data_IF_339322990997
#
_entry.id   IF_339322990997
#
_cell.length_a   1.000
_cell.length_b   1.000
_cell.length_c   1.000
_cell.angle_alpha   90.00
_cell.angle_beta   90.00
_cell.angle_gamma   90.00
#
_symmetry.space_group_name_H-M   'P 1'
#
loop_
_entity.id
_entity.type
_entity.pdbx_description
1 polymer ?
#
# COMPACT_ATOMS: atom_id res chain seq x y z
N UNK A 1 4.69 -15.94 21.32
CA UNK A 1 4.38 -14.36 21.04
C UNK A 1 3.00 -14.44 21.26
N UNK A 2 2.18 -14.65 21.55
CA UNK A 2 0.66 -13.81 21.91
C UNK A 2 0.59 -12.43 22.51
N UNK A 3 0.26 -11.88 21.71
CA UNK A 3 -0.26 -9.97 21.33
C UNK A 3 0.81 -9.03 21.31
N UNK A 4 1.92 -8.85 20.87
CA UNK A 4 3.00 -7.80 21.13
C UNK A 4 2.48 -6.43 20.57
N UNK A 5 1.19 -6.03 21.29
CA UNK A 5 0.97 -4.78 20.98
C UNK A 5 2.12 -3.77 21.15
N UNK A 6 2.68 -3.45 20.50
CA UNK A 6 3.77 -2.13 20.67
C UNK A 6 3.08 -0.80 20.37
N UNK A 7 3.63 0.44 21.05
CA UNK A 7 2.81 1.40 21.76
C UNK A 7 3.82 2.88 21.48
N UNK A 8 3.82 3.01 20.57
CA UNK A 8 5.21 4.19 20.63
C UNK A 8 4.32 5.94 20.99
N UNK A 9 4.36 6.27 21.34
CA UNK A 9 4.19 8.10 22.33
C UNK A 9 4.73 8.85 21.60
N UNK A 10 4.82 9.58 20.39
CA UNK A 10 5.59 10.71 20.37
C UNK A 10 4.91 12.25 20.99
N UNK A 11 5.50 13.29 21.62
CA UNK A 11 5.23 14.60 21.73
C UNK A 11 6.01 15.43 21.45
N UNK A 12 5.70 16.94 20.80
CA UNK A 12 5.98 18.19 20.29
C UNK A 12 7.04 17.76 18.56
N UNK A 13 6.82 19.12 18.34
CA UNK A 13 6.44 19.09 16.43
C UNK A 13 7.44 20.15 16.01
N UNK A 14 8.62 19.20 16.30
CA UNK A 14 9.50 19.61 15.15
C UNK A 14 10.44 17.93 14.70
N UNK A 15 10.60 17.41 13.61
CA UNK A 15 10.90 16.49 13.21
C UNK A 15 11.11 15.15 14.18
N UNK A 16 9.56 14.76 14.77
CA UNK A 16 9.27 13.38 14.91
C UNK A 16 9.52 12.29 14.00
N UNK A 17 10.72 11.65 13.96
CA UNK A 17 10.93 10.01 13.68
C UNK A 17 10.57 8.59 14.39
N UNK A 18 9.72 8.15 14.27
CA UNK A 18 9.34 7.40 15.36
C UNK A 18 9.45 6.06 14.11
N UNK A 19 10.73 4.70 14.75
CA UNK A 19 10.74 3.44 14.32
C UNK A 19 10.33 2.15 14.79
N UNK A 20 10.01 1.04 14.37
CA UNK A 20 9.52 0.41 14.69
C UNK A 20 9.70 -0.97 13.96
N UNK A 21 10.50 -1.76 15.03
CA UNK A 21 11.29 -2.75 14.17
C UNK A 21 10.78 -4.35 14.66
N UNK A 22 9.88 -5.00 13.90
CA UNK A 22 9.61 -6.14 13.61
C UNK A 22 10.40 -7.52 13.41
N UNK A 23 10.12 -8.46 13.72
CA UNK A 23 10.95 -9.73 13.57
C UNK A 23 11.00 -10.39 12.22
N UNK A 24 12.05 -10.59 11.60
CA UNK A 24 11.96 -10.75 10.60
C UNK A 24 11.68 -11.99 10.24
N UNK A 25 11.03 -12.50 9.10
CA UNK A 25 10.15 -14.06 8.49
C UNK A 25 8.76 -13.88 9.19
N UNK A 26 8.27 -12.46 9.67
CA UNK A 26 7.32 -12.54 10.41
C UNK A 26 6.15 -12.72 9.34
N UNK A 27 4.77 -13.90 9.37
CA UNK A 27 4.08 -13.55 8.58
C UNK A 27 2.21 -12.77 9.44
N UNK A 28 2.36 -11.61 8.51
CA UNK A 28 0.89 -11.17 9.40
C UNK A 28 -0.19 -11.30 9.10
N UNK A 29 -1.46 -11.62 9.41
CA UNK A 29 -2.62 -11.88 8.86
C UNK A 29 -3.07 -10.50 8.32
N UNK A 30 -3.17 -9.49 9.21
CA UNK A 30 -3.54 -7.60 8.70
C UNK A 30 -2.14 -6.89 8.88
N UNK A 31 -2.31 -5.96 7.89
CA UNK A 31 -1.56 -4.92 7.93
C UNK A 31 -1.86 -3.85 7.43
N UNK A 32 -2.64 -2.80 8.53
CA UNK A 32 -3.32 -1.55 8.24
C UNK A 32 -2.36 -0.16 8.51
N UNK A 33 -2.37 0.62 7.46
CA UNK A 33 -1.49 1.62 7.36
C UNK A 33 -1.98 2.58 7.24
N UNK A 34 -2.33 3.99 8.48
CA UNK A 34 -2.95 4.81 8.13
C UNK A 34 -2.66 6.26 8.27
N UNK A 35 -2.54 7.07 7.18
CA UNK A 35 -1.56 8.36 7.23
C UNK A 35 -2.30 9.55 7.02
N UNK A 36 -2.94 10.36 8.44
CA UNK A 36 -3.31 11.55 8.72
C UNK A 36 -3.11 12.67 7.92
N UNK A 37 -1.24 12.30 7.76
CA UNK A 37 -0.46 13.88 7.97
C UNK A 37 1.11 13.30 7.77
N UNK A 38 1.97 13.76 6.79
CA UNK A 38 3.65 12.82 6.65
C UNK A 38 3.71 12.63 5.73
N UNK A 39 4.96 10.99 6.39
CA UNK A 39 5.51 9.85 5.30
C UNK A 39 5.42 8.81 6.64
N UNK A 40 4.99 7.51 6.03
CA UNK A 40 5.04 6.45 6.50
C UNK A 40 5.73 5.57 5.84
N UNK A 41 6.99 4.66 5.89
CA UNK A 41 7.38 3.84 5.23
C UNK A 41 7.47 2.34 5.94
N UNK A 42 7.50 1.41 5.37
CA UNK A 42 6.87 -0.04 5.95
C UNK A 42 7.79 -0.90 5.11
N UNK A 43 9.09 -1.37 5.71
CA UNK A 43 9.86 -2.26 4.89
C UNK A 43 10.19 -3.41 4.72
N UNK A 44 10.00 -4.30 4.08
CA UNK A 44 9.87 -5.88 3.83
C UNK A 44 9.18 -6.40 4.83
N UNK A 45 7.88 -6.32 4.97
CA UNK A 45 6.40 -7.06 5.44
C UNK A 45 5.78 -7.93 4.97
N UNK A 46 5.42 -8.83 5.20
CA UNK A 46 4.81 -9.70 4.65
C UNK A 46 3.34 -10.26 5.36
N UNK A 47 2.56 -9.92 4.69
CA UNK A 47 1.01 -10.21 5.39
C UNK A 47 0.09 -10.59 4.19
N UNK A 48 -0.83 -11.42 4.82
CA UNK A 48 -2.25 -12.07 4.00
C UNK A 48 -2.88 -10.44 3.43
N UNK A 49 -3.23 -9.49 4.36
CA UNK A 49 -3.92 -8.31 3.96
C UNK A 49 -3.43 -7.36 4.19
N UNK A 50 -3.26 -6.27 2.89
CA UNK A 50 -2.74 -5.27 3.19
C UNK A 50 -3.85 -3.74 3.02
N UNK A 51 -3.76 -3.14 4.13
CA UNK A 51 -4.96 -1.76 3.65
C UNK A 51 -4.01 -0.58 4.55
N UNK A 52 -4.39 0.29 3.50
CA UNK A 52 -3.59 1.99 3.50
C UNK A 52 -4.43 2.54 3.01
N UNK A 53 -4.71 3.80 4.05
CA UNK A 53 -5.08 4.79 3.70
C UNK A 53 -4.52 6.22 4.22
N UNK A 54 -4.58 7.05 2.81
CA UNK A 54 -3.90 8.24 3.22
C UNK A 54 -4.55 9.44 2.52
N UNK A 55 -4.24 10.39 3.92
CA UNK A 55 -5.74 11.49 3.51
C UNK A 55 -4.09 12.64 2.78
N UNK A 56 -3.35 13.05 3.47
CA UNK A 56 -2.40 13.43 2.94
C UNK A 56 -1.22 13.16 3.20
N UNK A 57 0.17 12.90 2.10
CA UNK A 57 0.87 12.44 2.82
C UNK A 57 1.38 11.30 1.89
N UNK A 58 2.79 10.64 2.22
CA UNK A 58 2.76 9.67 1.80
C UNK A 58 3.29 8.17 2.85
N UNK A 59 2.37 7.47 2.06
CA UNK A 59 3.03 5.64 2.16
C UNK A 59 3.99 5.16 1.21
N UNK A 60 4.95 4.41 1.89
CA UNK A 60 5.66 3.79 0.88
C UNK A 60 6.47 2.43 1.67
N UNK A 61 5.59 1.25 0.87
CA UNK A 61 5.44 -0.09 1.62
C UNK A 61 5.97 -0.70 0.58
N UNK A 62 7.16 -1.84 1.07
CA UNK A 62 7.35 -2.92 0.45
C UNK A 62 7.45 -4.34 0.98
N UNK A 63 7.33 -5.68 0.34
CA UNK A 63 7.14 -6.67 1.48
C UNK A 63 6.13 -7.83 0.05
N UNK A 64 5.74 -8.31 0.94
CA UNK A 64 4.61 -9.71 0.24
C UNK A 64 3.26 -9.27 0.43
N UNK A 65 2.02 -9.84 -0.44
CA UNK A 65 0.65 -9.55 -0.01
C UNK A 65 0.08 -10.82 -0.65
N UNK A 66 -0.27 -11.57 0.32
CA UNK A 66 -1.07 -12.91 -0.16
C UNK A 66 -2.61 -13.28 -0.61
N UNK A 67 -3.11 -12.96 0.08
CA UNK A 67 -3.96 -12.58 -0.08
C UNK A 67 -4.87 -11.40 -1.24
N UNK A 68 -4.62 -10.34 -0.22
CA UNK A 68 -5.50 -9.21 -1.04
C UNK A 68 -4.63 -7.45 -0.45
N UNK A 69 -4.86 -6.58 -1.24
CA UNK A 69 -4.73 -5.44 -0.92
C UNK A 69 -5.91 -4.28 -1.18
N UNK A 70 -6.00 -3.43 0.11
CA UNK A 70 -7.19 -2.15 -0.16
C UNK A 70 -6.42 -0.92 -0.41
N UNK A 71 -6.82 0.21 -1.42
CA UNK A 71 -5.34 0.97 -1.34
C UNK A 71 -6.51 2.92 -1.65
N UNK A 72 -6.57 3.48 -0.39
CA UNK A 72 -7.63 4.57 -0.39
C UNK A 72 -6.14 5.64 -0.72
N UNK A 73 -6.09 6.56 -1.29
CA UNK A 73 -5.03 7.74 -1.44
C UNK A 73 -5.92 9.10 -1.48
N UNK A 74 -5.92 10.04 -0.67
CA UNK A 74 -6.88 10.94 -0.94
C UNK A 74 -6.31 12.24 -1.22
N UNK A 75 -4.94 12.46 -1.04
CA UNK A 75 -4.35 13.47 -1.44
C UNK A 75 -2.41 12.92 -0.97
N UNK A 76 -1.72 13.15 -2.10
CA UNK A 76 -0.14 13.06 -2.27
C UNK A 76 -0.26 11.67 -2.66
N UNK A 77 1.05 10.86 -2.38
CA UNK A 77 1.41 9.53 -2.93
C UNK A 77 1.19 8.13 -2.19
N UNK A 78 0.64 6.56 -2.59
CA UNK A 78 1.09 5.83 -2.18
C UNK A 78 1.72 4.71 -3.23
N UNK A 79 3.13 4.54 -2.33
CA UNK A 79 3.95 3.79 -3.76
C UNK A 79 3.60 1.80 -2.24
N UNK A 80 3.58 1.15 -3.01
CA UNK A 80 3.79 -0.42 -3.05
C UNK A 80 4.30 -1.04 -3.62
N UNK A 81 5.86 -1.53 -3.43
CA UNK A 81 6.79 -2.15 -4.04
C UNK A 81 6.49 -4.02 -3.50
N UNK A 82 5.62 -4.02 -4.49
CA UNK A 82 5.49 -6.09 -4.31
C UNK A 82 6.03 -6.96 -4.68
N UNK A 83 6.84 -8.12 -3.71
CA UNK A 83 7.26 -9.48 -4.33
C UNK A 83 6.37 -9.84 -5.50
N UNK A 84 6.95 -10.22 -6.23
CA UNK A 84 6.28 -11.42 -7.16
C UNK A 84 6.30 -11.00 -9.03
N UNK A 85 5.03 -10.49 -9.62
CA UNK A 85 4.87 -10.52 -11.02
C UNK A 85 3.48 -9.25 -11.08
N UNK A 86 2.93 -8.82 -11.93
CA UNK A 86 1.64 -7.94 -12.03
C UNK A 86 0.57 -8.60 -12.10
N UNK A 87 0.65 -10.35 -13.08
CA UNK A 87 -0.40 -11.05 -13.36
C UNK A 87 -0.75 -11.82 -12.10
N UNK A 88 -0.13 -11.70 -10.66
CA UNK A 88 -0.45 -12.32 -9.60
C UNK A 88 -1.48 -12.03 -8.70
N UNK A 89 -2.12 -11.06 -9.27
CA UNK A 89 -3.00 -10.33 -8.97
C UNK A 89 -4.73 -10.03 -9.90
N UNK A 90 -5.32 -9.75 -9.40
CA UNK A 90 -6.67 -9.25 -10.41
C UNK A 90 -6.47 -7.53 -9.73
N UNK A 91 -7.13 -6.58 -10.65
CA UNK A 91 -6.88 -5.43 -10.19
C UNK A 91 -8.87 -4.44 -10.30
N UNK A 92 -9.05 -3.58 -9.27
CA UNK A 92 -10.25 -2.93 -9.23
C UNK A 92 -9.83 -1.27 -9.17
N UNK A 93 -9.24 -0.73 -10.06
CA UNK A 93 -9.36 0.86 -9.77
C UNK A 93 -9.81 1.64 -10.38
N UNK A 94 -10.50 2.46 -9.15
CA UNK A 94 -11.34 3.68 -9.51
C UNK A 94 -10.32 4.91 -8.79
N UNK A 95 -10.63 5.69 -9.73
CA UNK A 95 -10.00 7.23 -9.97
C UNK A 95 -10.55 8.49 -10.19
N UNK A 96 -10.16 9.63 -9.57
CA UNK A 96 -11.11 10.67 -9.73
C UNK A 96 -10.60 11.53 -10.48
N UNK A 97 -9.89 12.21 -9.43
CA UNK A 97 -8.53 12.84 -10.47
C UNK A 97 -7.10 13.11 -10.03
N UNK A 98 -6.78 11.85 -9.82
CA UNK A 98 -5.36 11.22 -9.37
C UNK A 98 -5.50 10.31 -10.73
N UNK A 99 -4.06 9.18 -10.43
CA UNK A 99 -3.40 8.83 -11.11
C UNK A 99 -2.93 7.46 -10.78
N UNK A 100 -3.24 5.98 -11.08
CA UNK A 100 -2.63 5.11 -10.98
C UNK A 100 -1.68 4.59 -11.36
N UNK A 101 -0.83 4.34 -11.75
CA UNK A 101 -0.07 3.37 -12.04
C UNK A 101 0.03 1.27 -11.87
N UNK A 102 0.65 0.49 -12.59
CA UNK A 102 0.49 -0.76 -12.47
C UNK A 102 1.99 -1.17 -13.28
N UNK A 103 2.83 -1.47 -12.68
CA UNK A 103 3.95 -1.35 -13.26
C UNK A 103 4.19 -0.61 -14.45
N UNK A 104 4.27 -0.71 -15.85
CA UNK A 104 4.40 -0.40 -16.65
C UNK A 104 3.04 0.73 -17.21
N UNK A 105 2.12 0.52 -16.90
CA UNK A 105 0.75 0.70 -17.14
C UNK A 105 0.29 2.03 -16.48
N UNK A 106 -0.71 2.84 -16.98
CA UNK A 106 -0.66 3.89 -16.47
C UNK A 106 -2.46 4.33 -16.36
N UNK A 107 -2.84 4.83 -15.56
CA UNK A 107 -4.82 5.03 -15.41
C UNK A 107 -4.41 5.88 -15.09
N UNK A 108 -5.02 7.37 -15.65
CA UNK A 108 -5.85 8.56 -15.58
C UNK A 108 -6.95 9.45 -16.62
N UNK A 109 -7.56 10.10 -15.45
CA UNK A 109 -8.07 10.93 -16.02
C UNK A 109 -9.82 11.25 -15.04
N UNK A 110 -10.46 11.70 -15.35
CA UNK A 110 -11.69 12.58 -14.34
C UNK A 110 -12.21 11.23 -14.32
N UNK A 111 -12.63 10.87 -13.14
CA UNK A 111 -13.68 9.77 -13.03
C UNK A 111 -13.92 8.82 -13.79
N UNK A 112 -12.42 7.63 -13.09
CA UNK A 112 -12.45 6.46 -14.49
C UNK A 112 -12.75 5.06 -12.95
N UNK A 113 -13.59 3.97 -14.04
CA UNK A 113 -13.46 2.84 -13.31
C UNK A 113 -12.92 1.83 -14.25
N UNK A 114 -11.68 1.20 -14.02
CA UNK A 114 -11.44 0.08 -14.66
C UNK A 114 -11.34 -1.64 -13.50
N UNK A 115 -11.60 -2.60 -14.76
CA UNK A 115 -11.41 -3.88 -13.98
C UNK A 115 -10.11 -4.69 -14.29
N UNK A 116 -9.22 -5.19 -14.06
CA UNK A 116 -8.74 -6.33 -14.82
C UNK A 116 -8.30 -7.27 -14.32
N UNK A 117 -9.08 -7.90 -15.12
CA UNK A 117 -8.87 -9.91 -14.56
C UNK A 117 -7.35 -10.74 -15.27
N UNK A 118 -6.56 -11.26 -14.24
CA UNK A 118 -5.29 -12.23 -14.65
C UNK A 118 -6.09 -13.46 -14.32
N UNK A 119 -7.16 -13.96 -13.67
CA UNK A 119 -7.27 -14.93 -13.04
C UNK A 119 -6.61 -15.62 -12.30
N UNK A 120 -6.19 -14.41 -11.44
CA UNK A 120 -5.67 -14.81 -10.20
C UNK A 120 -6.28 -15.11 -8.77
N UNK A 121 -6.05 -15.15 -8.47
CA UNK A 121 -6.25 -15.46 -6.52
C UNK A 121 -6.52 -14.08 -5.46
N UNK A 122 -5.52 -13.83 -6.11
CA UNK A 122 -4.89 -12.52 -5.00
C UNK A 122 -5.55 -11.16 -5.58
N UNK A 123 -5.96 -9.93 -4.81
CA UNK A 123 -6.37 -8.74 -5.98
C UNK A 123 -6.13 -7.39 -5.07
N UNK A 124 -6.16 -6.70 -5.60
CA UNK A 124 -5.87 -5.09 -5.18
C UNK A 124 -6.99 -4.23 -5.65
N UNK A 125 -7.68 -3.80 -4.50
CA UNK A 125 -8.67 -2.64 -4.44
C UNK A 125 -8.06 -1.28 -4.65
N UNK A 126 -8.04 -0.35 -5.55
CA UNK A 126 -7.03 1.04 -5.49
C UNK A 126 -7.95 2.11 -6.05
N UNK A 127 -8.33 2.53 -4.89
CA UNK A 127 -8.81 4.00 -5.21
C UNK A 127 -8.37 5.01 -4.69
N UNK A 128 -7.68 5.86 -5.85
CA UNK A 128 -7.37 7.23 -5.61
C UNK A 128 -8.27 9.05 -5.93
N UNK A 129 -8.43 9.50 -5.25
CA UNK A 129 -9.37 10.80 -5.14
C UNK A 129 -8.65 11.89 -5.94
N UNK A 130 -7.14 11.83 -5.04
CA UNK A 130 -5.94 12.71 -5.49
C UNK A 130 -4.64 12.66 -5.84
N UNK A 131 -3.83 12.53 -6.82
CA UNK A 131 -2.45 12.01 -6.14
C UNK A 131 -2.10 10.93 -7.39
N UNK A 132 -1.39 10.30 -6.29
CA UNK A 132 -0.72 8.84 -7.21
C UNK A 132 -0.96 7.64 -6.07
N UNK A 133 -1.26 6.45 -6.96
CA UNK A 133 -0.85 5.12 -6.47
C UNK A 133 0.03 4.68 -7.74
N UNK A 134 1.15 4.10 -7.02
CA UNK A 134 2.00 3.22 -8.11
C UNK A 134 1.89 2.07 -7.21
N UNK A 135 1.58 1.22 -7.63
CA UNK A 135 2.00 -0.52 -8.14
C UNK A 135 3.16 -1.26 -8.52
N UNK A 136 4.33 -1.62 -8.03
CA UNK A 136 5.62 -2.06 -8.50
C UNK A 136 5.79 -3.33 -8.26
N UNK A 137 6.32 -4.36 -8.99
CA UNK A 137 7.00 -5.51 -8.65
C UNK A 137 8.31 -5.70 -9.00
N UNK A 138 8.85 -6.48 -8.20
CA UNK A 138 10.18 -6.88 -7.80
C UNK A 138 10.09 -8.20 -7.98
N UNK A 139 10.72 -8.91 -8.90
CA UNK A 139 11.07 -10.47 -8.96
C UNK A 139 12.21 -10.96 -7.43
N UNK A 140 11.88 -11.55 -7.00
CA UNK A 140 12.22 -12.44 -5.58
C UNK A 140 13.87 -13.04 -6.87
N UNK A 141 14.53 -12.51 -6.11
CA UNK A 141 15.88 -13.02 -6.85
C UNK A 141 15.99 -14.54 -5.84
#
# INVERSE_FOLDING_TARGET
MENGIYIVNGSTAHDNHMEVTIPKDFQFETVELTVAGGALTAENISTQNLQTSCDKGVIDYSGSVDGGAEVLQFQGKTVLNLNGIQTDYNYNLDLDLGHIGIGDEQYAGPHQNQSIDNSAEKAIDASCAMGSISILFSESQ
#
